data_IF_491695329256
#
_entry.id   IF_491695329256
#
_cell.length_a   1.000
_cell.length_b   1.000
_cell.length_c   1.000
_cell.angle_alpha   90.00
_cell.angle_beta   90.00
_cell.angle_gamma   90.00
#
_symmetry.space_group_name_H-M   'P 1'
#
loop_
_entity.id
_entity.type
_entity.pdbx_description
1 polymer ?
#
# COMPACT_ATOMS: atom_id res chain seq x y z
N UNK A 1 -21.78 -3.68 -21.66
CA UNK A 1 -21.27 -3.86 -20.40
C UNK A 1 -20.41 -4.38 -20.00
N UNK A 2 -19.53 -5.30 -20.75
CA UNK A 2 -18.39 -5.44 -20.75
C UNK A 2 -17.09 -4.31 -20.22
N UNK A 3 -17.14 -3.54 -21.04
CA UNK A 3 -16.11 -2.12 -20.87
C UNK A 3 -16.66 -1.72 -19.23
N UNK A 4 -17.62 -1.23 -18.88
CA UNK A 4 -18.23 -0.59 -17.88
C UNK A 4 -17.42 -1.27 -16.80
N UNK A 5 -17.72 -2.58 -16.97
CA UNK A 5 -17.19 -3.68 -15.71
C UNK A 5 -15.83 -3.89 -15.99
N UNK A 6 -14.54 -3.38 -16.56
CA UNK A 6 -13.60 -3.22 -16.67
C UNK A 6 -12.78 -2.16 -16.02
N UNK A 7 -13.53 -0.86 -16.79
CA UNK A 7 -13.21 0.03 -16.06
C UNK A 7 -13.42 0.56 -14.72
N UNK A 8 -14.73 -0.49 -13.62
CA UNK A 8 -14.49 -0.17 -12.52
C UNK A 8 -13.13 -1.20 -12.08
N UNK A 9 -12.60 -2.10 -12.50
CA UNK A 9 -11.85 -3.14 -11.96
C UNK A 9 -10.57 -2.15 -12.25
N UNK A 10 -10.25 -1.31 -13.24
CA UNK A 10 -8.99 -1.00 -13.40
C UNK A 10 -9.17 0.32 -12.37
N UNK A 11 -9.92 0.98 -12.03
CA UNK A 11 -10.06 1.67 -11.22
C UNK A 11 -10.00 1.84 -9.98
N UNK A 12 -10.61 0.29 -9.47
CA UNK A 12 -10.21 -0.27 -8.06
C UNK A 12 -8.91 -0.71 -7.70
N UNK A 13 -8.38 -0.87 -9.15
CA UNK A 13 -6.84 -1.18 -9.08
C UNK A 13 -5.97 0.10 -8.93
N UNK A 14 -5.95 1.06 -9.71
CA UNK A 14 -5.69 2.34 -9.51
C UNK A 14 -5.86 3.07 -8.04
N UNK A 15 -7.01 3.01 -7.40
CA UNK A 15 -6.95 3.52 -6.15
C UNK A 15 -6.29 2.92 -5.10
N UNK A 16 -6.51 1.37 -5.28
CA UNK A 16 -5.54 0.36 -4.51
C UNK A 16 -4.27 0.73 -4.75
N UNK A 17 -3.52 0.87 -5.60
CA UNK A 17 -2.36 1.20 -5.77
C UNK A 17 -2.11 2.55 -5.16
N UNK A 18 -2.76 3.50 -5.42
CA UNK A 18 -3.01 5.42 -4.39
C UNK A 18 -3.25 4.85 -3.10
N UNK A 19 -3.54 4.48 -2.78
CA UNK A 19 -3.58 4.14 -0.83
C UNK A 19 -2.51 3.39 -0.74
N UNK A 20 -2.14 2.53 -1.32
CA UNK A 20 -0.64 1.56 -0.99
C UNK A 20 0.65 3.10 -0.42
N UNK A 21 0.25 3.67 -1.74
CA UNK A 21 1.30 4.71 -2.26
C UNK A 21 1.05 5.87 -0.74
N UNK A 22 0.05 5.88 -0.55
CA UNK A 22 -0.39 7.28 0.69
C UNK A 22 0.01 6.50 2.05
N UNK A 23 0.21 5.19 2.17
CA UNK A 23 0.57 4.46 3.49
C UNK A 23 2.07 4.36 3.64
N UNK A 24 2.86 4.21 2.64
CA UNK A 24 3.85 4.22 2.63
C UNK A 24 4.56 5.61 2.86
N UNK A 25 4.09 6.70 2.06
CA UNK A 25 4.11 8.11 1.99
C UNK A 25 4.12 8.55 3.33
N UNK A 26 2.78 8.17 4.21
CA UNK A 26 3.00 8.79 5.90
C UNK A 26 3.45 8.05 6.92
N UNK A 27 4.00 6.64 6.80
CA UNK A 27 4.92 5.78 7.21
C UNK A 27 6.24 6.67 7.05
N UNK A 28 6.90 6.97 5.89
CA UNK A 28 8.31 7.96 5.77
C UNK A 28 8.46 8.97 6.86
N UNK A 29 7.29 9.58 6.50
CA UNK A 29 6.89 11.20 7.83
C UNK A 29 7.01 10.72 8.90
N UNK A 30 6.23 9.75 9.01
CA UNK A 30 6.56 9.44 10.70
C UNK A 30 8.08 8.86 11.30
N UNK A 31 8.81 8.04 10.58
CA UNK A 31 9.82 7.95 10.99
C UNK A 31 10.87 9.22 10.69
N UNK A 32 10.69 9.83 9.68
CA UNK A 32 11.23 11.77 9.49
C UNK A 32 10.70 12.55 10.25
N UNK A 33 9.80 12.43 11.17
CA UNK A 33 9.15 13.03 12.33
C UNK A 33 10.07 12.88 13.82
N UNK A 34 10.08 11.40 13.86
CA UNK A 34 10.73 10.56 14.77
C UNK A 34 12.80 11.32 15.04
N UNK A 35 13.08 10.87 13.54
CA UNK A 35 14.44 11.64 13.34
C UNK A 35 14.53 12.93 14.18
N UNK A 36 13.75 13.87 13.66
CA UNK A 36 14.07 15.40 13.57
C UNK A 36 13.66 16.12 14.82
N UNK A 37 12.87 15.47 15.55
CA UNK A 37 12.02 16.22 16.80
C UNK A 37 12.72 15.04 18.17
N UNK A 38 13.39 14.06 17.87
CA UNK A 38 13.99 13.99 19.28
C UNK A 38 15.23 13.36 18.87
N UNK A 39 16.37 14.01 17.56
CA UNK A 39 17.63 13.76 17.54
C UNK A 39 18.76 13.21 18.74
N UNK A 40 18.25 13.51 19.95
CA UNK A 40 19.22 13.40 21.29
C UNK A 40 18.76 12.49 22.14
N UNK A 41 17.59 11.60 21.58
CA UNK A 41 16.83 10.52 22.40
C UNK A 41 17.07 9.46 21.22
N UNK A 42 17.08 9.44 20.06
CA UNK A 42 16.95 8.16 18.96
C UNK A 42 18.30 8.05 18.52
N UNK A 43 18.62 6.95 19.54
CA UNK A 43 19.72 6.05 18.71
C UNK A 43 19.82 5.41 17.61
N UNK A 44 20.78 4.60 16.69
CA UNK A 44 20.78 4.44 15.34
C UNK A 44 19.45 3.01 15.36
N UNK A 45 19.97 2.39 16.86
CA UNK A 45 19.65 1.25 16.79
C UNK A 45 17.85 1.01 17.38
N UNK A 46 17.55 2.28 17.81
CA UNK A 46 15.95 2.45 17.68
C UNK A 46 15.04 2.93 16.85
N UNK A 47 16.07 4.01 15.59
CA UNK A 47 15.54 3.97 14.56
C UNK A 47 15.45 2.77 13.69
N UNK A 48 16.20 2.06 14.06
CA UNK A 48 16.33 0.11 13.09
C UNK A 48 14.44 -0.14 13.44
N UNK A 49 14.96 -0.27 14.87
CA UNK A 49 13.53 -1.00 15.75
C UNK A 49 12.30 0.02 15.19
N UNK A 50 12.21 0.94 15.00
CA UNK A 50 10.89 1.85 14.62
C UNK A 50 10.50 1.81 12.80
N UNK A 51 11.75 1.93 12.66
CA UNK A 51 11.52 1.33 11.23
C UNK A 51 10.89 -0.01 10.52
N UNK A 52 11.59 -0.89 11.28
CA UNK A 52 10.83 -2.24 11.37
C UNK A 52 9.28 -2.60 11.77
N UNK A 53 8.75 -1.84 12.57
CA UNK A 53 7.86 -1.56 13.29
C UNK A 53 6.79 -0.93 11.95
N UNK A 54 7.36 0.33 12.03
CA UNK A 54 6.57 0.63 10.46
C UNK A 54 6.14 0.04 8.63
N UNK A 55 7.69 -0.97 9.08
CA UNK A 55 7.42 -1.55 8.07
C UNK A 55 6.26 -2.83 8.15
N UNK A 56 6.22 -3.80 9.30
CA UNK A 56 5.07 -4.63 9.73
C UNK A 56 3.37 -3.86 9.82
N UNK A 57 3.71 -2.63 10.09
CA UNK A 57 2.12 -1.64 9.92
C UNK A 57 1.86 -1.72 8.46
N UNK A 58 2.66 -1.30 7.27
CA UNK A 58 2.54 -1.49 6.11
C UNK A 58 2.26 -2.49 5.88
N UNK A 59 2.79 -3.52 5.96
CA UNK A 59 2.30 -5.00 5.28
C UNK A 59 0.71 -5.49 5.57
N UNK A 60 0.71 -4.95 7.31
CA UNK A 60 -0.98 -5.06 7.72
C UNK A 60 -1.95 -4.52 6.78
N UNK A 61 -1.44 -3.49 6.98
CA UNK A 61 -2.59 -2.33 5.70
C UNK A 61 -2.48 -3.26 4.23
N UNK A 62 -1.10 -2.88 4.09
CA UNK A 62 -1.62 -3.22 2.38
C UNK A 62 -1.73 -4.05 1.76
N UNK A 63 -1.74 -5.24 2.73
CA UNK A 63 -1.74 -7.05 2.28
C UNK A 63 -3.32 -7.13 1.76
N UNK A 64 -4.49 -6.94 2.57
CA UNK A 64 -5.38 -6.78 2.33
C UNK A 64 -5.80 -5.86 0.91
N UNK A 65 -5.29 -5.00 0.91
CA UNK A 65 -5.70 -4.20 -0.40
C UNK A 65 -4.88 -4.79 -2.11
N UNK A 66 -3.67 -5.23 -1.49
CA UNK A 66 -2.71 -6.37 -2.45
C UNK A 66 -3.95 -7.52 -3.20
N UNK A 67 -5.06 -8.00 -2.08
CA UNK A 67 -5.54 -9.40 -2.28
C UNK A 67 -7.01 -8.62 -3.54
N UNK A 68 -7.46 -7.64 -2.77
CA UNK A 68 -8.50 -6.79 -3.82
C UNK A 68 -7.99 -6.53 -5.07
N UNK A 69 -6.87 -6.19 -5.53
CA UNK A 69 -5.75 -6.32 -6.34
C UNK A 69 -5.62 -7.30 -7.54
N UNK A 70 -5.15 -8.14 -6.64
CA UNK A 70 -5.04 -9.79 -7.42
C UNK A 70 -6.13 -9.85 -7.71
N UNK A 71 -7.09 -10.04 -7.15
CA UNK A 71 -9.00 -10.52 -7.63
C UNK A 71 -9.28 -10.28 -8.37
N UNK A 72 -9.31 -8.09 -8.54
CA UNK A 72 -9.68 -7.18 -9.76
C UNK A 72 -8.95 -8.26 -11.29
N UNK A 73 -7.40 -7.82 -10.86
CA UNK A 73 -6.87 -8.59 -12.25
C UNK A 73 -7.23 -9.83 -12.62
N UNK A 74 -7.39 -10.91 -11.85
CA UNK A 74 -7.78 -11.84 -12.32
C UNK A 74 -9.27 -11.75 -12.96
N UNK A 75 -10.01 -10.92 -12.30
CA UNK A 75 -11.57 -11.57 -13.14
C UNK A 75 -11.29 -10.31 -14.70
N UNK A 76 -10.47 -9.54 -14.55
CA UNK A 76 -10.23 -8.55 -16.07
C UNK A 76 -9.42 -9.87 -16.83
N UNK A 77 -8.46 -10.63 -16.45
CA UNK A 77 -7.75 -11.88 -17.14
C UNK A 77 -9.08 -12.94 -17.70
N UNK A 78 -10.13 -12.67 -16.86
CA UNK A 78 -11.19 -13.74 -17.37
C UNK A 78 -12.23 -13.16 -18.42
N UNK A 79 -12.58 -12.45 -18.36
CA UNK A 79 -13.04 -11.39 -18.56
C UNK A 79 -12.99 -10.93 -20.15
N UNK A 80 -11.30 -11.01 -20.14
CA UNK A 80 -10.86 -10.59 -21.18
C UNK A 80 -11.03 -12.11 -22.48
N UNK A 81 -11.15 -13.52 -21.64
CA UNK A 81 -10.62 -14.17 -22.66
C UNK A 81 -12.30 -15.44 -22.74
N UNK A 82 -13.90 -14.06 -22.25
CA UNK A 82 -14.72 -14.68 -22.53
C UNK A 82 -14.57 -14.18 -24.39
N UNK A 83 -15.61 -15.05 -25.49
CA UNK A 83 -15.40 -14.17 -26.85
C UNK A 83 -17.08 -13.38 -26.89
#
# INVERSE_FOLDING_TARGET
MMRIRQGILLSAVAVGLLLIAVVCWHSVEEIHYLKSFFPARFTVEEAGYASIVELVKIAIITVPVLVVIATCLCLLHYFRKEP
#
